data_IF_217413084374
#
_entry.id   IF_217413084374
#
_cell.length_a   1.000
_cell.length_b   1.000
_cell.length_c   1.000
_cell.angle_alpha   90.00
_cell.angle_beta   90.00
_cell.angle_gamma   90.00
#
_symmetry.space_group_name_H-M   'P 1'
#
loop_
_entity.id
_entity.type
_entity.pdbx_description
1 polymer ?
#
# COMPACT_ATOMS: atom_id res chain seq x y z
N UNK A 1 13.28 4.04 -20.19
CA UNK A 1 13.53 4.44 -19.12
C UNK A 1 13.27 2.91 -18.76
N UNK A 2 13.81 2.23 -17.89
CA UNK A 2 13.75 0.69 -16.92
C UNK A 2 12.68 1.11 -15.88
N UNK A 3 11.52 0.99 -16.21
CA UNK A 3 10.09 1.19 -14.80
C UNK A 3 10.06 0.28 -13.63
N UNK A 4 10.64 -0.57 -13.87
CA UNK A 4 10.90 -1.02 -12.51
C UNK A 4 12.24 -0.70 -11.69
N UNK A 5 13.01 0.19 -11.98
CA UNK A 5 13.98 0.89 -11.29
C UNK A 5 12.81 1.51 -10.06
N UNK A 6 11.61 1.99 -10.37
CA UNK A 6 10.76 2.90 -9.51
C UNK A 6 9.69 2.45 -8.80
N UNK A 7 10.06 0.74 -8.87
CA UNK A 7 9.22 -0.48 -8.31
C UNK A 7 8.62 0.21 -6.75
N UNK A 8 9.58 0.60 -6.05
CA UNK A 8 9.45 0.74 -4.83
C UNK A 8 9.42 2.38 -4.49
N UNK A 9 9.69 2.93 -5.14
CA UNK A 9 8.60 4.68 -5.09
C UNK A 9 7.53 4.98 -5.48
N UNK A 10 6.80 3.66 -6.67
CA UNK A 10 5.14 3.41 -6.88
C UNK A 10 4.70 3.28 -6.07
N UNK A 11 5.29 2.29 -5.18
CA UNK A 11 4.51 1.69 -4.22
C UNK A 11 4.70 2.74 -2.62
N UNK A 12 5.68 3.31 -2.64
CA UNK A 12 5.39 4.43 -1.43
C UNK A 12 4.48 5.58 -1.93
N UNK A 13 4.59 5.33 -2.98
CA UNK A 13 3.35 6.53 -3.94
C UNK A 13 1.92 6.52 -3.04
N UNK A 14 1.64 5.28 -3.90
CA UNK A 14 0.41 4.57 -3.10
C UNK A 14 -0.39 4.11 -1.63
N UNK A 15 1.09 4.42 -1.05
CA UNK A 15 1.28 4.45 0.32
C UNK A 15 0.59 5.57 1.24
N UNK A 16 1.37 7.03 0.39
CA UNK A 16 1.04 8.20 0.67
C UNK A 16 -0.29 8.74 0.18
N UNK A 17 -0.75 8.44 -0.74
CA UNK A 17 -1.93 8.55 -1.61
C UNK A 17 -3.03 7.70 -0.40
N UNK A 18 -2.64 6.38 0.16
CA UNK A 18 -3.76 5.76 0.76
C UNK A 18 -3.85 6.72 2.47
N UNK A 19 -2.93 6.56 3.01
CA UNK A 19 -2.51 7.47 4.12
C UNK A 19 -3.13 8.74 4.34
N UNK A 20 -2.92 9.34 3.52
CA UNK A 20 -3.41 11.12 3.29
C UNK A 20 -5.13 10.46 2.87
N UNK A 21 -5.73 10.03 2.07
CA UNK A 21 -7.28 9.24 2.44
C UNK A 21 -7.77 8.89 3.58
N UNK A 22 -6.71 7.82 4.43
CA UNK A 22 -7.37 7.47 5.48
C UNK A 22 -7.30 8.96 6.24
N UNK A 23 -6.31 9.57 6.34
CA UNK A 23 -6.90 11.19 7.60
C UNK A 23 -7.91 11.55 7.22
N UNK A 24 -8.25 11.82 5.95
CA UNK A 24 -9.29 12.39 5.65
C UNK A 24 -11.09 11.44 5.55
N UNK A 25 -10.44 10.52 5.27
CA UNK A 25 -12.29 9.96 5.52
C UNK A 25 -12.10 9.37 7.16
N UNK A 26 -11.12 9.26 7.73
CA UNK A 26 -11.29 8.98 9.59
C UNK A 26 -11.15 10.14 10.48
N UNK A 27 -11.35 11.21 10.01
CA UNK A 27 -10.66 13.09 10.46
C UNK A 27 -11.73 12.72 12.05
N UNK A 28 -13.01 12.55 11.39
CA UNK A 28 -13.70 12.63 12.90
C UNK A 28 -13.35 11.50 14.25
N UNK A 29 -13.31 9.91 13.40
CA UNK A 29 -12.53 9.05 14.16
C UNK A 29 -11.54 9.66 15.06
N UNK A 30 -10.34 9.79 14.15
CA UNK A 30 -9.07 10.49 14.44
C UNK A 30 -9.78 11.75 16.01
N UNK A 31 -10.30 12.63 15.77
CA UNK A 31 -10.44 13.43 16.60
C UNK A 31 -11.37 12.74 17.66
N UNK A 32 -11.94 11.94 17.74
CA UNK A 32 -12.83 11.11 19.15
C UNK A 32 -11.45 10.63 19.66
N UNK A 33 -10.28 9.78 19.28
CA UNK A 33 -9.50 9.03 19.73
C UNK A 33 -8.76 10.02 20.29
N UNK A 34 -8.37 11.56 19.91
CA UNK A 34 -7.59 12.41 20.41
C UNK A 34 -8.24 13.17 22.06
N UNK A 35 -9.64 13.00 21.27
CA UNK A 35 -10.62 13.61 22.50
C UNK A 35 -10.59 12.64 23.83
N UNK A 36 -10.98 11.15 23.68
CA UNK A 36 -10.27 10.11 24.44
C UNK A 36 -9.29 9.77 25.36
N UNK A 37 -8.65 10.49 24.35
CA UNK A 37 -7.00 9.89 25.17
C UNK A 37 -6.84 8.78 24.04
N UNK A 38 -5.45 8.77 23.92
CA UNK A 38 -5.01 7.61 22.98
C UNK A 38 -5.09 6.01 23.40
N UNK A 39 -4.56 5.93 24.87
CA UNK A 39 -4.76 4.56 25.08
C UNK A 39 -5.96 4.28 25.23
N UNK A 40 -6.58 2.90 24.94
CA UNK A 40 -7.50 2.26 24.93
C UNK A 40 -8.68 2.83 23.98
N UNK A 41 -8.95 4.03 23.90
CA UNK A 41 -9.66 4.76 23.00
C UNK A 41 -10.97 4.40 21.20
N UNK A 42 -10.13 3.14 21.40
CA UNK A 42 -10.72 2.35 20.04
C UNK A 42 -11.71 1.59 20.76
N UNK A 43 -11.97 0.75 21.95
CA UNK A 43 -11.99 -0.08 22.55
C UNK A 43 -12.83 -0.98 21.32
N UNK A 44 -14.25 -1.49 21.92
CA UNK A 44 -15.21 -2.16 20.46
C UNK A 44 -16.01 -1.35 20.03
N UNK A 45 -15.47 0.10 19.37
CA UNK A 45 -16.08 0.98 18.49
C UNK A 45 -14.88 0.42 16.75
N UNK A 46 -15.63 0.09 16.06
CA UNK A 46 -15.64 -0.57 15.15
C UNK A 46 -15.10 0.21 13.93
N UNK A 47 -15.52 1.46 14.06
CA UNK A 47 -15.57 2.57 13.28
C UNK A 47 -13.61 3.75 13.21
N UNK A 48 -13.81 3.44 14.85
CA UNK A 48 -12.36 3.80 15.28
C UNK A 48 -11.55 3.02 14.67
N UNK A 49 -11.66 1.81 15.32
CA UNK A 49 -10.62 0.52 15.01
C UNK A 49 -10.22 0.33 13.21
N UNK A 50 -11.09 0.77 12.41
CA UNK A 50 -11.48 0.87 10.67
C UNK A 50 -10.41 1.86 10.70
N UNK A 51 -11.07 3.06 11.01
CA UNK A 51 -10.00 4.31 10.69
C UNK A 51 -8.18 4.10 10.84
N UNK A 52 -7.85 3.55 12.29
CA UNK A 52 -7.13 3.33 12.48
C UNK A 52 -6.21 2.12 11.52
N UNK A 53 -6.44 0.84 11.36
CA UNK A 53 -6.03 0.24 10.59
C UNK A 53 -5.65 0.55 9.32
N UNK A 54 -6.60 1.34 8.83
CA UNK A 54 -6.97 1.92 7.24
C UNK A 54 -5.30 2.97 7.40
N UNK A 55 -5.40 3.83 8.50
CA UNK A 55 -3.75 4.52 8.53
C UNK A 55 -2.72 3.38 8.89
N UNK A 56 -2.58 2.76 9.41
CA UNK A 56 -1.41 1.65 9.36
C UNK A 56 -1.36 1.07 8.47
N UNK A 57 -2.10 0.95 7.47
CA UNK A 57 -1.64 -0.24 6.12
C UNK A 57 -1.26 0.69 5.27
N UNK A 58 -1.62 2.24 5.54
CA UNK A 58 -0.87 2.92 4.39
C UNK A 58 0.52 3.47 4.71
N UNK A 59 0.78 3.57 6.02
CA UNK A 59 2.34 3.89 6.93
C UNK A 59 3.04 2.32 6.32
N UNK A 60 2.30 1.21 6.74
CA UNK A 60 3.10 0.03 6.42
C UNK A 60 3.92 -0.18 4.92
N UNK A 61 2.71 0.28 4.12
CA UNK A 61 2.97 0.57 2.63
C UNK A 61 3.96 1.43 1.99
N UNK A 62 4.03 2.55 2.59
CA UNK A 62 4.97 3.69 2.39
C UNK A 62 6.71 2.80 2.73
N UNK A 63 7.13 1.65 4.42
CA UNK A 63 8.02 1.25 4.53
C UNK A 63 8.25 0.49 3.34
N UNK A 64 7.38 -0.40 3.55
CA UNK A 64 7.26 -1.88 2.37
C UNK A 64 8.00 -0.82 0.81
N UNK A 65 7.40 0.16 0.52
CA UNK A 65 7.59 1.09 -0.73
C UNK A 65 9.23 0.98 -0.46
N UNK A 66 9.79 2.06 0.30
CA UNK A 66 11.38 2.47 0.93
C UNK A 66 11.85 0.91 0.53
N UNK A 67 11.55 -0.05 1.22
CA UNK A 67 12.59 -1.38 1.52
C UNK A 67 12.37 -1.62 0.43
N UNK A 68 11.76 -1.86 -0.69
CA UNK A 68 11.65 -2.48 -1.73
C UNK A 68 12.55 -1.64 -2.17
N UNK A 69 12.75 -0.08 -2.53
CA UNK A 69 13.10 0.75 -3.45
C UNK A 69 14.98 0.41 -3.01
N UNK A 70 15.24 0.44 -1.09
CA UNK A 70 16.09 -0.21 -1.35
C UNK A 70 16.94 -1.42 -1.91
N UNK A 71 16.48 -2.46 -1.65
CA UNK A 71 16.49 -3.30 -2.25
C UNK A 71 16.95 -3.27 -3.63
N UNK A 72 15.94 -2.50 -4.85
CA UNK A 72 16.49 -2.46 -6.01
C UNK A 72 17.61 -2.01 -5.98
N UNK A 73 17.68 -0.72 -5.44
CA UNK A 73 19.20 0.31 -5.40
C UNK A 73 20.21 -0.94 -5.33
N UNK A 74 20.56 -1.53 -4.26
CA UNK A 74 21.56 -2.17 -3.59
C UNK A 74 21.58 -3.48 -4.94
N UNK A 75 20.38 -3.93 -5.06
CA UNK A 75 20.75 -5.62 -6.32
C UNK A 75 20.72 -5.29 -7.59
N UNK A 76 20.33 -4.06 -7.97
CA UNK A 76 20.43 -3.42 -9.33
C UNK A 76 19.22 -4.67 -10.24
N UNK A 77 18.24 -4.98 -9.74
CA UNK A 77 17.62 -6.21 -10.23
C UNK A 77 16.56 -5.38 -10.03
N UNK A 78 14.86 -5.74 -10.58
CA UNK A 78 13.92 -5.56 -10.29
C UNK A 78 13.41 -6.27 -8.84
N UNK A 79 12.22 -6.66 -8.93
CA UNK A 79 11.87 -6.69 -7.55
C UNK A 79 11.31 -8.13 -7.83
N UNK A 80 11.52 -9.04 -7.00
CA UNK A 80 11.73 -10.48 -7.30
C UNK A 80 10.22 -10.80 -7.80
N UNK A 81 9.73 -11.78 -8.89
CA UNK A 81 8.89 -12.33 -9.39
C UNK A 81 7.77 -12.73 -8.69
N UNK A 82 7.74 -13.45 -7.71
CA UNK A 82 6.86 -13.87 -6.88
C UNK A 82 5.93 -12.64 -6.00
N UNK A 83 6.74 -11.60 -6.10
CA UNK A 83 5.98 -10.95 -5.15
C UNK A 83 4.97 -9.40 -6.37
N UNK A 84 5.55 -9.07 -7.57
CA UNK A 84 4.60 -9.44 -8.36
C UNK A 84 2.91 -10.13 -9.25
N UNK A 85 3.41 -11.70 -8.57
CA UNK A 85 1.87 -12.15 -8.72
C UNK A 85 1.37 -12.10 -7.66
N UNK A 86 1.70 -12.22 -6.43
CA UNK A 86 0.99 -11.52 -4.99
C UNK A 86 0.16 -9.85 -4.68
N UNK A 87 0.72 -9.01 -5.78
CA UNK A 87 0.49 -7.97 -6.06
C UNK A 87 -0.63 -8.13 -6.91
N UNK A 88 -0.55 -8.42 -8.02
CA UNK A 88 -1.52 -8.84 -9.05
C UNK A 88 -3.07 -9.64 -8.55
N UNK A 89 -2.48 -10.80 -7.96
CA UNK A 89 -4.03 -11.74 -7.03
C UNK A 89 -4.63 -10.55 -6.33
N UNK A 90 -3.75 -10.09 -5.48
CA UNK A 90 -4.11 -9.09 -4.26
C UNK A 90 -4.99 -7.73 -5.36
N UNK A 91 -4.77 -7.62 -5.91
CA UNK A 91 -5.38 -6.28 -6.45
C UNK A 91 -6.93 -7.18 -7.44
N UNK A 92 -6.78 -8.20 -8.04
CA UNK A 92 -7.81 -8.42 -8.51
C UNK A 92 -8.41 -9.01 -7.93
N UNK A 93 -8.61 -9.57 -6.69
CA UNK A 93 -9.55 -9.55 -5.12
C UNK A 93 -10.07 -8.55 -4.83
N UNK A 94 -8.91 -7.40 -4.54
CA UNK A 94 -9.53 -6.21 -4.23
C UNK A 94 -10.45 -5.60 -5.03
N UNK A 95 -10.28 -5.39 -6.43
CA UNK A 95 -10.79 -4.46 -7.52
C UNK A 95 -12.68 -5.76 -7.41
N UNK A 96 -12.75 -6.89 -7.10
CA UNK A 96 -13.70 -7.67 -7.30
C UNK A 96 -14.63 -7.51 -6.03
N UNK A 97 -14.12 -7.68 -4.62
CA UNK A 97 -14.53 -7.26 -3.87
C UNK A 97 -15.30 -6.21 -3.35
N UNK A 98 -14.37 -4.95 -3.51
CA UNK A 98 -14.37 -3.98 -3.28
C UNK A 98 -14.09 -2.77 -4.37
N UNK A 99 -14.82 -2.98 -5.85
CA UNK A 99 -14.89 -2.47 -6.93
C UNK A 99 -14.39 -0.64 -7.17
N UNK A 100 -15.10 0.13 -6.20
CA UNK A 100 -15.00 1.73 -5.51
C UNK A 100 -14.14 1.26 -4.48
N UNK A 101 -12.89 1.44 -4.81
CA UNK A 101 -11.78 1.72 -4.07
C UNK A 101 -10.39 1.60 -4.37
N UNK A 102 -9.35 1.82 -3.77
CA UNK A 102 -7.94 2.48 -4.39
C UNK A 102 -6.91 0.79 -5.16
N UNK A 103 -7.63 -0.16 -4.60
CA UNK A 103 -6.82 -1.78 -5.37
C UNK A 103 -6.23 -1.65 -6.68
N UNK A 104 -6.73 -0.91 -7.62
CA UNK A 104 -6.43 -0.46 -8.76
C UNK A 104 -4.97 -0.34 -8.67
N UNK A 105 -4.76 0.93 -7.98
CA UNK A 105 -3.33 1.34 -8.15
C UNK A 105 -2.18 0.68 -7.99
N UNK A 106 -2.42 -0.99 -7.39
CA UNK A 106 -1.70 -1.89 -7.68
C UNK A 106 -1.25 -2.41 -8.84
N UNK A 107 -2.40 -2.17 -9.39
CA UNK A 107 -1.76 -2.93 -11.00
C UNK A 107 -0.79 -2.38 -11.50
N UNK A 108 -0.51 -1.29 -12.02
CA UNK A 108 0.72 -0.77 -12.87
C UNK A 108 2.43 -1.59 -11.95
N UNK A 109 1.62 -1.67 -10.53
CA UNK A 109 3.12 -2.11 -10.22
C UNK A 109 3.45 -3.32 -10.11
N UNK A 110 1.89 -4.48 -10.52
CA UNK A 110 2.17 -5.85 -10.60
C UNK A 110 2.85 -6.01 -12.03
N UNK A 111 2.20 -5.47 -12.95
CA UNK A 111 2.64 -5.26 -14.24
C UNK A 111 4.54 -5.15 -14.74
N UNK A 112 4.87 -4.13 -14.10
CA UNK A 112 5.98 -3.71 -14.23
C UNK A 112 6.24 -4.76 -13.48
N UNK A 113 6.41 -5.30 -12.18
CA UNK A 113 7.17 -6.71 -11.51
C UNK A 113 7.34 -7.58 -12.46
N UNK A 114 6.20 -8.06 -12.77
CA UNK A 114 5.96 -9.20 -13.76
C UNK A 114 7.03 -9.63 -15.37
N UNK A 115 6.39 -8.10 -15.88
CA UNK A 115 6.75 -8.18 -17.35
C UNK A 115 8.64 -7.47 -17.22
N UNK A 116 9.20 -6.64 -16.27
CA UNK A 116 10.48 -6.88 -15.81
C UNK A 116 11.30 -8.12 -15.64
N UNK A 117 11.10 -9.03 -15.10
CA UNK A 117 11.45 -10.50 -14.97
C UNK A 117 11.28 -11.42 -16.59
N UNK A 118 9.79 -11.63 -16.77
CA UNK A 118 10.00 -12.36 -17.92
C UNK A 118 11.41 -11.68 -18.96
N UNK A 119 11.14 -10.69 -19.11
CA UNK A 119 12.43 -10.13 -20.65
C UNK A 119 13.77 -10.11 -19.62
N UNK A 120 14.26 -10.78 -18.96
CA UNK A 120 15.27 -10.98 -18.18
C UNK A 120 15.77 -12.56 -18.66
N UNK A 121 14.28 -13.28 -18.43
CA UNK A 121 14.40 -14.93 -19.50
C UNK A 121 14.54 -14.84 -20.80
#
# INVERSE_FOLDING_TARGET
>A
MKLWKYSGTLLTATGVIHTIYALFLGKEAFTEMLNNGLIDSIGENHNLGFAFWFLICGIILILWGETLQYYIRKEQKPAPLFLGYFILLFTIIGCIVEPISGFWLFLPQALIIIYSNMKKQ
#
